data_IF_974746190973
#
_entry.id   IF_974746190973
#
_cell.length_a   1.000
_cell.length_b   1.000
_cell.length_c   1.000
_cell.angle_alpha   90.00
_cell.angle_beta   90.00
_cell.angle_gamma   90.00
#
_symmetry.space_group_name_H-M   'P 1'
#
loop_
_entity.id
_entity.type
_entity.pdbx_description
1 polymer ?
#
# COMPACT_ATOMS: atom_id res chain seq x y z
N UNK A 1 -7.59 -7.20 -21.81
CA UNK A 1 -8.59 -7.00 -20.81
C UNK A 1 -8.55 -5.60 -21.54
N UNK A 2 -9.20 -5.07 -21.77
CA UNK A 2 -10.10 -3.19 -22.38
C UNK A 2 -10.99 -2.45 -21.64
N UNK A 3 -11.53 -1.40 -21.79
CA UNK A 3 -12.07 -0.43 -20.95
C UNK A 3 -14.03 -1.27 -20.96
N UNK A 4 -14.66 -1.25 -19.99
CA UNK A 4 -15.74 -2.29 -19.81
C UNK A 4 -15.54 -3.82 -18.85
N UNK A 5 -14.13 -4.44 -19.18
CA UNK A 5 -13.83 -5.34 -18.65
C UNK A 5 -13.77 -5.25 -16.87
N UNK A 6 -13.71 -4.21 -16.47
CA UNK A 6 -13.57 -3.89 -14.88
C UNK A 6 -14.64 -4.51 -14.37
N UNK A 7 -14.08 -5.26 -13.13
CA UNK A 7 -15.22 -6.15 -12.03
C UNK A 7 -15.95 -7.09 -12.66
N UNK A 8 -15.09 -7.43 -13.97
CA UNK A 8 -15.39 -8.81 -14.60
C UNK A 8 -14.62 -10.20 -14.10
N UNK A 9 -14.70 -11.12 -13.85
CA UNK A 9 -13.59 -12.37 -13.55
C UNK A 9 -12.46 -12.10 -14.46
N UNK A 10 -11.50 -12.68 -14.22
CA UNK A 10 -10.43 -13.31 -14.80
C UNK A 10 -10.51 -14.73 -14.54
N UNK A 11 -10.57 -15.76 -15.80
CA UNK A 11 -10.45 -16.74 -16.03
C UNK A 11 -9.15 -17.30 -16.29
N UNK A 12 -8.66 -18.81 -15.42
CA UNK A 12 -7.89 -19.68 -15.91
C UNK A 12 -8.39 -20.40 -17.39
N UNK A 13 -7.18 -21.72 -17.70
CA UNK A 13 -7.96 -22.22 -18.69
C UNK A 13 -8.71 -23.64 -18.03
N UNK A 14 -9.07 -23.95 -16.91
CA UNK A 14 -10.19 -24.82 -16.04
C UNK A 14 -11.16 -24.00 -16.20
N UNK A 15 -11.27 -22.84 -16.55
CA UNK A 15 -12.49 -22.09 -16.16
C UNK A 15 -12.73 -21.38 -14.70
N UNK A 16 -11.79 -21.92 -14.10
CA UNK A 16 -11.60 -21.28 -12.18
C UNK A 16 -11.60 -19.86 -12.74
N UNK A 17 -12.15 -19.11 -11.86
CA UNK A 17 -12.08 -17.65 -11.47
C UNK A 17 -10.64 -17.28 -10.74
N UNK A 18 -9.49 -16.84 -11.13
CA UNK A 18 -8.41 -16.23 -10.28
C UNK A 18 -8.05 -15.06 -9.75
N UNK A 19 -9.25 -14.34 -10.31
CA UNK A 19 -9.18 -12.83 -10.36
C UNK A 19 -10.06 -11.79 -10.83
N UNK A 20 -10.32 -10.48 -10.36
CA UNK A 20 -11.56 -9.54 -10.83
C UNK A 20 -10.63 -8.41 -11.52
N UNK A 21 -10.79 -8.56 -12.72
CA UNK A 21 -10.44 -7.37 -13.82
C UNK A 21 -10.57 -6.29 -12.77
N UNK A 22 -9.39 -4.75 -12.91
CA UNK A 22 -9.40 -3.73 -12.26
C UNK A 22 -9.34 -2.79 -13.09
N UNK A 23 -7.96 -3.06 -13.70
CA UNK A 23 -7.74 -1.61 -14.42
C UNK A 23 -6.79 -1.80 -15.48
N UNK A 24 -6.73 -1.13 -16.84
CA UNK A 24 -5.48 -0.71 -17.45
C UNK A 24 -4.67 -0.51 -17.36
N UNK A 25 -3.23 0.22 -17.98
CA UNK A 25 -2.04 0.81 -17.65
C UNK A 25 -2.69 1.67 -18.93
N UNK A 26 -2.86 2.79 -19.40
CA UNK A 26 -3.22 3.45 -20.91
C UNK A 26 -2.94 4.99 -20.66
N UNK A 27 -2.19 5.32 -21.67
CA UNK A 27 -2.06 6.98 -22.07
C UNK A 27 -2.84 6.83 -23.19
N UNK A 28 -3.43 6.78 -24.05
CA UNK A 28 -4.58 6.57 -24.88
C UNK A 28 -5.83 6.47 -24.37
N UNK A 29 -6.28 5.22 -23.44
CA UNK A 29 -7.54 5.38 -23.23
C UNK A 29 -7.52 3.76 -23.91
N UNK A 30 -6.76 2.70 -24.36
CA UNK A 30 -7.04 1.56 -24.76
C UNK A 30 -5.73 0.93 -23.77
N UNK A 31 -5.87 -0.83 -24.64
CA UNK A 31 -4.99 -1.58 -23.76
C UNK A 31 -3.32 -1.39 -24.32
N UNK A 32 -2.68 -1.01 -23.86
CA UNK A 32 -1.15 -0.77 -23.56
C UNK A 32 -0.26 -1.81 -23.32
N UNK A 33 -0.63 -3.00 -23.26
CA UNK A 33 -0.08 -4.77 -23.06
C UNK A 33 -0.22 -4.82 -21.72
N UNK A 34 -0.59 -3.81 -20.78
CA UNK A 34 -0.59 -4.03 -19.08
C UNK A 34 -1.72 -4.10 -18.54
N UNK A 35 -2.23 -4.74 -17.79
CA UNK A 35 -3.35 -4.91 -17.59
C UNK A 35 -3.49 -5.24 -15.69
N UNK A 36 -4.61 -4.87 -14.46
CA UNK A 36 -4.04 -5.41 -13.59
C UNK A 36 -5.36 -6.32 -12.68
N UNK A 37 -5.28 -7.06 -12.39
CA UNK A 37 -6.48 -7.68 -11.48
C UNK A 37 -6.17 -7.75 -10.04
N UNK A 38 -7.34 -7.92 -8.97
CA UNK A 38 -7.09 -8.20 -7.98
C UNK A 38 -7.56 -9.86 -8.32
N UNK A 39 -6.67 -10.48 -6.90
CA UNK A 39 -6.35 -12.10 -6.76
C UNK A 39 -7.88 -12.38 -6.30
N UNK A 40 -8.14 -13.76 -6.79
CA UNK A 40 -9.73 -14.13 -6.51
C UNK A 40 -9.80 -14.21 -4.51
N UNK A 41 -8.85 -14.80 -3.72
CA UNK A 41 -8.34 -15.00 -2.53
C UNK A 41 -8.89 -13.69 -1.71
N UNK A 42 -8.29 -12.17 -2.38
CA UNK A 42 -7.96 -11.17 -1.62
C UNK A 42 -9.57 -10.38 -2.11
N UNK A 43 -10.04 -10.75 -3.30
CA UNK A 43 -11.54 -10.71 -3.51
C UNK A 43 -12.99 -11.04 -2.27
N UNK A 44 -12.57 -12.30 -1.80
CA UNK A 44 -13.21 -13.11 -1.40
C UNK A 44 -13.06 -12.90 0.33
N UNK A 45 -12.03 -12.04 0.31
CA UNK A 45 -11.68 -11.63 2.18
C UNK A 45 -12.44 -10.61 2.28
N UNK A 46 -12.02 -9.40 1.06
CA UNK A 46 -12.77 -8.36 1.28
C UNK A 46 -14.32 -8.17 1.07
N UNK A 47 -15.21 -9.43 0.42
CA UNK A 47 -16.38 -9.38 0.19
C UNK A 47 -17.03 -9.51 1.35
N UNK A 48 -16.45 -11.00 2.40
CA UNK A 48 -16.67 -11.36 3.56
C UNK A 48 -16.64 -10.38 4.64
N UNK A 49 -15.72 -9.82 4.44
CA UNK A 49 -15.68 -8.31 5.89
C UNK A 49 -16.79 -7.28 5.51
N UNK A 50 -17.15 -7.23 3.90
CA UNK A 50 -17.98 -6.20 3.98
C UNK A 50 -19.75 -6.56 3.74
N UNK A 51 -19.55 -7.72 3.90
CA UNK A 51 -20.91 -8.67 4.52
C UNK A 51 -21.57 -8.79 5.42
N UNK A 52 -20.04 -8.49 6.56
CA UNK A 52 -19.92 -9.24 8.25
C UNK A 52 -20.08 -7.60 8.49
N UNK A 53 -19.94 -6.28 8.18
CA UNK A 53 -19.14 -5.43 9.01
C UNK A 53 -19.37 -3.80 8.06
N UNK A 54 -19.95 -4.05 7.08
CA UNK A 54 -20.26 -2.94 6.48
C UNK A 54 -18.90 -2.03 5.47
N UNK A 55 -17.92 -2.74 6.35
CA UNK A 55 -16.33 -1.92 5.92
C UNK A 55 -15.14 -3.03 5.69
N UNK A 56 -14.30 -2.47 5.13
CA UNK A 56 -13.09 -3.01 4.95
C UNK A 56 -12.03 -2.71 6.03
N UNK A 57 -11.69 -3.02 6.59
CA UNK A 57 -10.55 -2.69 7.96
C UNK A 57 -9.15 -3.65 7.34
N UNK A 58 -8.00 -2.32 7.65
CA UNK A 58 -6.83 -2.92 7.02
C UNK A 58 -5.50 -2.74 8.42
N UNK A 59 -4.49 -4.04 8.31
CA UNK A 59 -3.50 -3.58 9.05
C UNK A 59 -2.91 -2.55 8.96
N UNK A 60 -1.83 -1.60 9.73
CA UNK A 60 -1.26 -0.89 9.54
C UNK A 60 0.11 -0.99 11.06
N UNK A 61 1.37 -0.79 10.38
CA UNK A 61 2.75 -1.17 11.45
C UNK A 61 2.88 0.77 11.64
N UNK A 62 2.80 1.57 10.48
CA UNK A 62 3.65 2.68 10.67
C UNK A 62 5.00 2.76 10.11
N UNK A 63 5.65 1.70 9.20
CA UNK A 63 6.79 1.87 8.42
C UNK A 63 6.91 2.72 6.82
N UNK A 64 7.79 2.99 6.64
CA UNK A 64 7.92 3.62 5.05
C UNK A 64 9.11 2.26 4.74
N UNK A 65 9.00 1.90 3.31
CA UNK A 65 9.62 0.66 3.03
C UNK A 65 10.34 0.88 1.90
N UNK A 66 11.06 0.39 1.55
CA UNK A 66 11.88 0.26 -0.16
C UNK A 66 12.50 -0.99 -0.08
N UNK A 67 12.98 -0.69 -1.56
CA UNK A 67 13.48 -2.22 -1.81
C UNK A 67 14.96 -2.69 -1.78
N UNK A 68 15.24 -3.83 -1.29
CA UNK A 68 16.94 -4.19 -0.75
C UNK A 68 17.66 -4.47 -1.92
N UNK A 69 18.46 -3.67 -2.47
CA UNK A 69 19.17 -4.20 -3.67
C UNK A 69 20.48 -5.40 -3.15
N UNK A 70 20.77 -5.53 -4.48
CA UNK A 70 21.85 -6.26 -4.12
C UNK A 70 23.21 -6.37 -3.83
N UNK A 71 23.76 -4.30 -3.70
CA UNK A 71 24.74 -4.29 -3.04
C UNK A 71 24.39 -3.76 -2.01
N UNK A 72 23.23 -3.32 -1.63
CA UNK A 72 22.71 -2.93 -0.23
C UNK A 72 22.73 -4.61 0.94
N UNK A 73 22.32 -5.53 0.16
CA UNK A 73 22.15 -6.80 0.68
C UNK A 73 23.66 -7.11 1.13
N UNK A 74 24.64 -7.12 -0.07
CA UNK A 74 26.08 -7.39 0.34
C UNK A 74 26.96 -6.84 1.50
N UNK A 75 26.71 -5.42 1.38
CA UNK A 75 27.21 -4.31 2.30
C UNK A 75 27.13 -4.68 3.23
N UNK A 76 26.00 -5.04 3.75
CA UNK A 76 25.52 -5.63 5.48
C UNK A 76 25.57 -7.13 5.72
N UNK A 77 25.75 -7.85 4.80
CA UNK A 77 25.80 -9.41 5.25
C UNK A 77 24.52 -10.12 5.00
N UNK A 78 23.40 -9.48 4.62
CA UNK A 78 22.23 -10.27 4.66
C UNK A 78 22.02 -11.61 3.42
N UNK A 79 23.30 -11.65 2.46
CA UNK A 79 23.51 -13.03 2.04
C UNK A 79 22.46 -13.01 0.48
N UNK A 80 21.25 -12.40 0.83
CA UNK A 80 20.12 -12.09 -0.22
C UNK A 80 19.62 -10.73 -0.51
N UNK A 81 19.28 -10.58 -1.71
CA UNK A 81 18.05 -9.10 -1.47
C UNK A 81 17.10 -9.43 -1.55
N UNK A 82 16.28 -10.19 -0.29
CA UNK A 82 15.19 -10.41 0.37
C UNK A 82 14.75 -9.60 0.98
N UNK A 83 13.57 -9.00 1.79
CA UNK A 83 12.47 -8.03 2.62
C UNK A 83 12.54 -6.99 2.35
N UNK A 84 12.12 -6.18 3.65
CA UNK A 84 11.71 -4.75 2.58
C UNK A 84 12.28 -3.91 3.93
N UNK A 85 13.42 -3.14 2.98
CA UNK A 85 14.19 -2.01 3.92
C UNK A 85 13.23 -1.29 4.82
N UNK A 86 13.20 -1.03 5.86
CA UNK A 86 12.46 -0.01 6.25
C UNK A 86 13.47 1.44 6.41
N UNK A 87 13.07 2.57 5.56
CA UNK A 87 13.24 3.84 5.08
C UNK A 87 13.22 5.21 6.20
N UNK A 88 12.14 4.38 6.95
CA UNK A 88 11.83 5.69 7.64
C UNK A 88 10.60 5.04 9.13
N UNK A 89 10.40 5.06 10.04
CA UNK A 89 9.51 4.64 11.44
C UNK A 89 8.39 5.91 11.49
N UNK A 90 7.50 5.48 11.67
CA UNK A 90 6.57 6.57 11.76
C UNK A 90 6.35 6.91 13.61
N UNK A 91 6.67 8.07 13.90
CA UNK A 91 6.60 8.33 15.32
C UNK A 91 4.89 7.83 16.28
N UNK A 92 4.81 6.95 17.28
CA UNK A 92 3.85 6.60 18.10
C UNK A 92 3.15 5.69 17.37
N UNK A 93 3.94 4.89 16.01
CA UNK A 93 3.17 3.76 15.41
C UNK A 93 3.57 2.80 16.23
N UNK A 94 2.70 1.47 15.80
CA UNK A 94 3.29 -0.07 16.11
C UNK A 94 4.70 0.01 15.79
N UNK A 95 5.18 -0.24 14.64
CA UNK A 95 6.71 -0.35 14.34
C UNK A 95 7.34 0.70 15.70
N UNK A 96 7.71 1.58 15.90
CA UNK A 96 8.22 2.55 16.81
C UNK A 96 7.94 2.14 18.39
N UNK A 97 6.66 1.16 18.78
CA UNK A 97 6.85 0.98 19.95
C UNK A 97 7.18 -0.96 20.10
N UNK A 98 7.28 -1.13 18.71
CA UNK A 98 7.67 -2.66 18.70
C UNK A 98 9.30 -2.75 18.82
N UNK A 99 9.92 -1.15 18.56
CA UNK A 99 11.29 -1.02 18.32
C UNK A 99 12.47 -1.15 16.68
N UNK A 100 11.40 -1.09 15.92
CA UNK A 100 12.17 -1.21 14.53
C UNK A 100 12.60 0.27 14.81
N UNK A 101 13.61 0.50 13.75
CA UNK A 101 14.27 1.60 13.46
C UNK A 101 14.62 1.98 12.07
N UNK A 102 14.86 2.39 11.56
CA UNK A 102 14.88 3.12 10.12
C UNK A 102 16.83 2.44 9.75
N UNK A 103 16.77 1.76 8.61
CA UNK A 103 17.91 0.83 8.48
C UNK A 103 17.54 -0.85 8.85
N UNK A 104 16.66 -1.11 9.43
CA UNK A 104 16.39 -2.13 9.64
C UNK A 104 15.47 -2.87 7.83
N UNK A 105 15.93 -4.31 8.01
CA UNK A 105 15.41 -5.05 6.85
C UNK A 105 14.20 -6.12 7.58
N UNK A 106 13.29 -5.95 7.28
CA UNK A 106 11.82 -7.11 7.46
C UNK A 106 12.03 -8.20 6.54
N UNK A 107 12.39 -9.14 7.39
CA UNK A 107 12.63 -10.80 6.43
C UNK A 107 11.66 -11.29 6.57
N UNK A 108 10.70 -11.72 7.39
CA UNK A 108 9.58 -12.62 7.84
C UNK A 108 8.73 -11.50 8.53
N UNK A 109 7.35 -11.92 8.24
CA UNK A 109 6.21 -11.36 9.14
C UNK A 109 5.44 -12.52 9.30
N UNK A 110 4.84 -13.21 10.84
CA UNK A 110 4.36 -14.40 11.37
C UNK A 110 4.71 -15.60 10.54
N UNK A 111 5.95 -15.51 10.56
CA UNK A 111 6.76 -16.85 10.49
C UNK A 111 6.98 -17.17 8.44
N UNK A 112 5.80 -15.82 7.95
CA UNK A 112 6.23 -16.01 6.33
C UNK A 112 7.36 -14.88 5.86
N UNK A 113 8.21 -15.70 4.99
CA UNK A 113 8.98 -14.43 4.64
C UNK A 113 8.44 -13.96 3.59
N UNK A 114 9.50 -12.54 3.37
CA UNK A 114 9.21 -11.36 2.84
C UNK A 114 10.42 -11.44 1.64
N UNK A 115 9.82 -12.09 0.42
CA UNK A 115 10.86 -12.05 -0.57
C UNK A 115 10.89 -10.95 -1.37
N UNK A 116 9.67 -10.25 -1.42
CA UNK A 116 9.68 -8.74 -1.84
C UNK A 116 9.20 -7.66 -0.80
N UNK A 117 9.15 -6.81 -1.55
CA UNK A 117 9.18 -5.52 -0.61
C UNK A 117 7.27 -5.67 -0.86
N UNK A 118 7.08 -5.89 -1.76
CA UNK A 118 5.28 -5.70 -1.63
C UNK A 118 4.71 -6.83 -0.63
N UNK A 119 5.56 -7.93 -0.08
CA UNK A 119 4.70 -8.86 0.20
C UNK A 119 4.62 -8.62 2.11
N UNK A 120 5.68 -7.44 2.26
CA UNK A 120 5.01 -6.73 3.65
C UNK A 120 3.81 -6.18 3.66
N UNK A 121 3.24 -4.95 2.91
CA UNK A 121 2.23 -4.41 2.88
C UNK A 121 0.86 -5.69 3.02
N UNK A 122 1.04 -6.11 2.07
CA UNK A 122 -0.17 -7.34 1.84
C UNK A 122 -0.49 -8.62 2.96
N UNK A 123 0.91 -8.81 3.93
CA UNK A 123 0.60 -9.68 4.73
C UNK A 123 0.10 -8.31 6.17
N UNK A 124 0.71 -7.50 6.19
CA UNK A 124 0.13 -6.74 7.43
C UNK A 124 -0.96 -5.98 7.10
N UNK A 125 -1.94 -5.63 5.93
CA UNK A 125 -2.53 -5.37 5.49
C UNK A 125 -4.03 -6.24 5.52
N UNK A 126 -3.81 -7.82 5.25
CA UNK A 126 -4.73 -8.93 5.75
C UNK A 126 -4.68 -8.84 7.51
N UNK A 127 -3.76 -8.58 7.93
CA UNK A 127 -4.34 -8.88 9.80
C UNK A 127 -4.92 -7.96 10.10
N UNK A 128 -5.51 -8.48 11.32
CA UNK A 128 -6.81 -7.81 11.79
C UNK A 128 -6.02 -6.90 12.64
N UNK A 129 -6.71 -5.48 12.88
CA UNK A 129 -6.17 -4.47 13.71
C UNK A 129 -6.32 -5.42 15.39
N UNK A 130 -5.38 -5.05 16.05
CA UNK A 130 -5.46 -5.41 17.32
C UNK A 130 -4.83 -6.68 17.40
N UNK A 131 -4.18 -7.36 16.60
CA UNK A 131 -3.48 -8.88 16.58
C UNK A 131 -2.29 -8.73 17.01
N UNK A 132 -0.98 -9.27 17.64
CA UNK A 132 0.12 -9.37 18.08
C UNK A 132 0.56 -10.29 16.77
N UNK A 133 1.56 -9.57 16.31
CA UNK A 133 2.06 -10.76 15.21
C UNK A 133 3.57 -10.69 15.40
N UNK A 134 4.46 -11.81 15.38
CA UNK A 134 5.53 -11.49 15.02
C UNK A 134 6.65 -10.91 13.87
N UNK A 135 7.97 -10.07 13.88
CA UNK A 135 8.64 -9.64 13.25
C UNK A 135 10.27 -9.91 13.14
N UNK A 136 10.56 -10.39 11.94
CA UNK A 136 12.06 -10.60 12.34
C UNK A 136 12.65 -9.69 10.87
N UNK A 137 13.46 -8.99 12.08
CA UNK A 137 14.36 -7.77 11.18
C UNK A 137 15.52 -8.71 11.28
N UNK A 138 16.22 -7.70 10.37
CA UNK A 138 17.43 -7.96 10.29
C UNK A 138 18.27 -6.30 10.23
N UNK A 139 19.28 -6.55 11.49
CA UNK A 139 19.93 -5.32 12.06
C UNK A 139 21.36 -5.41 12.41
N UNK A 140 21.90 -4.55 11.80
CA UNK A 140 23.66 -4.75 11.83
C UNK A 140 24.19 -5.85 11.96
N UNK A 141 23.77 -6.63 11.39
CA UNK A 141 24.60 -8.33 10.84
C UNK A 141 24.24 -9.15 11.79
N UNK A 142 22.82 -8.76 12.16
CA UNK A 142 22.06 -9.63 13.21
C UNK A 142 20.40 -10.27 12.71
N UNK A 143 19.75 -11.41 12.98
CA UNK A 143 18.11 -11.39 12.95
C UNK A 143 17.95 -11.05 14.39
N UNK A 144 16.77 -10.64 14.67
CA UNK A 144 16.00 -9.99 15.97
C UNK A 144 14.56 -10.12 15.42
N UNK A 145 14.08 -10.87 16.20
CA UNK A 145 12.58 -11.24 16.91
C UNK A 145 12.01 -9.86 17.55
N UNK A 146 10.34 -9.56 16.80
CA UNK A 146 10.16 -8.20 17.33
C UNK A 146 9.03 -8.53 17.32
N UNK A 147 8.14 -8.42 18.84
CA UNK A 147 6.38 -8.98 19.10
C UNK A 147 5.95 -7.12 18.53
N UNK A 148 4.64 -6.99 17.56
CA UNK A 148 4.01 -5.86 17.14
C UNK A 148 2.72 -6.17 17.25
N UNK A 149 1.87 -5.19 17.88
CA UNK A 149 0.58 -5.21 17.44
C UNK A 149 -0.17 -3.81 16.50
N UNK A 150 -0.80 -4.63 15.57
CA UNK A 150 -1.15 -4.28 14.34
C UNK A 150 -2.39 -3.23 14.62
N UNK A 151 -2.22 -1.80 14.18
CA UNK A 151 -3.28 -0.95 13.91
C UNK A 151 -4.26 -1.03 12.85
N UNK A 152 -5.33 -0.19 13.41
CA UNK A 152 -6.03 -0.37 11.89
C UNK A 152 -5.80 1.00 11.09
N UNK A 153 -5.90 0.80 9.92
CA UNK A 153 -5.39 2.24 9.18
C UNK A 153 -6.32 3.02 9.04
N UNK A 154 -6.12 4.69 9.77
CA UNK A 154 -7.73 5.59 9.73
C UNK A 154 -8.05 5.80 8.11
N UNK A 155 -9.42 5.85 8.19
CA UNK A 155 -9.65 6.18 7.02
C UNK A 155 -9.31 8.11 6.12
N UNK A 156 -8.83 8.36 7.52
CA UNK A 156 -8.65 10.02 7.05
C UNK A 156 -6.99 9.75 6.22
N UNK A 157 -6.07 8.75 6.49
CA UNK A 157 -4.87 8.90 5.59
C UNK A 157 -5.21 8.02 4.50
N UNK A 158 -6.06 7.36 4.14
CA UNK A 158 -6.13 6.71 2.48
C UNK A 158 -6.45 7.87 1.56
N UNK A 159 -7.37 8.93 1.88
CA UNK A 159 -7.07 10.39 1.02
C UNK A 159 -6.02 10.95 0.78
N UNK A 160 -5.07 10.70 1.73
CA UNK A 160 -3.74 11.45 1.86
C UNK A 160 -2.74 10.84 0.31
N UNK A 161 -2.64 9.58 0.78
CA UNK A 161 -1.73 9.06 -0.52
C UNK A 161 -2.12 8.72 -1.49
N UNK A 162 -3.32 9.68 -2.02
CA UNK A 162 -3.88 9.20 -3.20
C UNK A 162 -3.67 10.82 -4.37
N UNK A 163 -2.76 11.92 -3.73
CA UNK A 163 -3.04 13.50 -3.69
C UNK A 163 -1.04 13.32 -4.09
N UNK A 164 -0.16 12.17 -4.06
CA UNK A 164 1.36 13.18 -4.04
C UNK A 164 1.97 12.63 -5.78
N UNK A 165 0.66 12.97 -6.66
CA UNK A 165 0.81 12.47 -8.17
C UNK A 165 0.53 13.37 -8.42
N UNK A 166 0.05 14.92 -8.37
CA UNK A 166 -0.65 16.28 -8.68
C UNK A 166 0.05 17.34 -8.12
N UNK A 167 1.41 17.20 -8.29
CA UNK A 167 1.93 18.37 -7.09
C UNK A 167 1.98 19.84 -8.67
N UNK A 168 1.37 20.33 -8.65
CA UNK A 168 1.67 21.69 -8.95
C UNK A 168 0.09 22.89 -8.80
N UNK A 169 -0.33 23.51 -8.35
CA UNK A 169 -1.16 24.85 -7.93
C UNK A 169 -1.75 25.09 -6.52
N UNK A 170 -1.09 26.27 -6.14
CA UNK A 170 -1.87 27.31 -5.14
C UNK A 170 -3.05 26.56 -4.09
N UNK A 171 -3.15 27.06 -3.22
CA UNK A 171 -3.86 26.62 -1.98
C UNK A 171 -5.17 26.75 -2.39
N UNK A 172 -5.72 25.46 -2.20
CA UNK A 172 -7.03 25.27 -2.72
C UNK A 172 -8.21 24.81 -1.26
N UNK A 173 -9.21 25.82 -1.35
CA UNK A 173 -10.40 25.19 -0.22
C UNK A 173 -10.90 24.42 -0.80
N UNK A 174 -11.03 23.24 -0.50
CA UNK A 174 -12.01 22.17 -0.84
C UNK A 174 -13.08 22.10 0.11
N UNK A 175 -14.51 22.20 -0.49
CA UNK A 175 -15.57 22.35 0.23
C UNK A 175 -16.31 20.99 -0.29
N UNK A 176 -15.86 19.64 0.90
CA UNK A 176 -16.02 19.03 1.09
C UNK A 176 -17.77 18.22 0.98
N UNK A 177 -18.74 19.22 0.98
CA UNK A 177 -20.19 18.84 1.02
C UNK A 177 -20.68 19.11 -0.18
N UNK A 178 -20.13 19.52 -1.47
CA UNK A 178 -20.82 19.85 -2.44
C UNK A 178 -19.78 19.46 -3.66
N UNK A 179 -18.46 18.90 -3.22
CA UNK A 179 -17.91 18.23 -4.47
C UNK A 179 -17.42 19.33 -5.51
N UNK A 180 -17.58 20.18 -5.03
CA UNK A 180 -17.11 21.69 -5.26
C UNK A 180 -15.60 22.01 -5.14
N UNK A 181 -14.84 22.14 -5.91
CA UNK A 181 -13.16 22.28 -5.64
C UNK A 181 -13.23 23.92 -6.14
N UNK A 182 -12.66 25.21 -5.21
CA UNK A 182 -12.38 26.42 -5.20
C UNK A 182 -11.30 27.13 -4.93
N UNK A 183 -10.66 27.75 -5.94
CA UNK A 183 -9.12 28.37 -5.81
C UNK A 183 -9.36 29.70 -6.18
N UNK A 184 -8.56 30.29 -5.82
CA UNK A 184 -8.17 32.22 -6.06
C UNK A 184 -8.08 32.02 -7.44
N UNK A 185 -8.51 33.23 -8.07
CA UNK A 185 -8.56 33.61 -9.63
C UNK A 185 -7.30 33.86 -9.74
N UNK A 186 -6.38 33.43 -10.59
CA UNK A 186 -5.00 34.10 -11.31
C UNK A 186 -4.94 35.02 -11.62
N UNK A 187 -3.82 36.19 -11.72
CA UNK A 187 -4.01 37.58 -11.84
C UNK A 187 -4.95 37.77 -13.21
N UNK A 188 -3.98 36.65 -14.58
CA UNK A 188 -4.48 36.49 -15.79
C UNK A 188 -6.17 36.41 -16.26
N UNK A 189 -6.57 35.56 -15.27
CA UNK A 189 -8.24 35.06 -15.60
C UNK A 189 -8.68 36.16 -14.57
N UNK A 190 -8.41 37.23 -13.81
CA UNK A 190 -8.83 38.56 -13.55
C UNK A 190 -9.32 39.18 -14.27
N UNK A 191 -8.13 39.71 -14.91
CA UNK A 191 -8.19 40.44 -16.11
C UNK A 191 -9.22 39.83 -17.31
N UNK A 192 -8.92 39.00 -17.52
CA UNK A 192 -10.29 38.33 -18.94
C UNK A 192 -11.54 38.33 -18.58
N UNK A 193 -12.08 38.63 -16.78
CA UNK A 193 -13.54 38.62 -16.07
C UNK A 193 -13.98 40.20 -16.54
N UNK A 194 -13.06 41.16 -16.12
CA UNK A 194 -13.07 42.70 -16.45
C UNK A 194 -13.24 43.00 -17.44
#
# INVERSE_FOLDING_TARGET
INPGNSGGPLLNMRGEVVGINSQIYSRSGGFMGISFAIPIDEAVRVSEQLRATGKVTRGRIGVQIGQVTKEVAESIGLGSANGALVSAVEPDSPAAKAGIEAGDIIVKYDGKAIDKVADLPRLVGNTKPGTKSAITVFRRGQMRDLSITVAEVDADEVAATTTEDSATAGATATAKQLGLVVGELTAAQKKSLA
#
